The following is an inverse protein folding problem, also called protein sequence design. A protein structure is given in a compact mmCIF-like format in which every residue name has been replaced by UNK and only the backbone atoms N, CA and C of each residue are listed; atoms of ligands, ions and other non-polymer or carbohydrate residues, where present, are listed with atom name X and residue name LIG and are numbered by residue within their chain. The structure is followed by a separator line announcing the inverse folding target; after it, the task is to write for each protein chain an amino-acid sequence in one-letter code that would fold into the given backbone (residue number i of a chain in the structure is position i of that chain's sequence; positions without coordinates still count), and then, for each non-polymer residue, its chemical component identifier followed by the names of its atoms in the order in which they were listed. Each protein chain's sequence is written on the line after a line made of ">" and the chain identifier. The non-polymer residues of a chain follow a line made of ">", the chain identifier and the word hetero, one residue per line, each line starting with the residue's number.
data_IF_426064037499
#
_entry.id   IF_426064037499
#
_cell.length_a   1.000
_cell.length_b   1.000
_cell.length_c   1.000
_cell.angle_alpha   90.00
_cell.angle_beta   90.00
_cell.angle_gamma   90.00
#
_symmetry.space_group_name_H-M   'P 1'
#
loop_
_entity.id
_entity.type
_entity.pdbx_description
1 polymer ?
#
# COMPACT_ATOMS: atom_id res chain seq x y z
N UNK A 1 25.23 -2.24 30.37
CA UNK A 1 24.66 -1.14 29.09
C UNK A 1 24.65 -2.23 28.49
N UNK A 2 25.18 -3.65 28.38
CA UNK A 2 24.89 -4.52 27.10
C UNK A 2 23.98 -5.11 26.86
N UNK A 3 23.35 -5.58 27.85
CA UNK A 3 21.91 -6.59 28.03
C UNK A 3 20.70 -5.61 27.82
N UNK A 4 20.53 -3.93 27.96
CA UNK A 4 19.51 -3.87 27.73
C UNK A 4 19.89 -2.83 26.34
N UNK A 5 20.99 -3.08 25.70
CA UNK A 5 20.98 -2.85 24.26
C UNK A 5 20.40 -3.90 23.23
N UNK A 6 21.15 -5.51 23.43
CA UNK A 6 20.79 -6.66 23.10
C UNK A 6 19.22 -6.99 23.11
N UNK A 7 18.50 -6.68 24.61
CA UNK A 7 16.83 -6.72 24.83
C UNK A 7 16.31 -5.75 23.18
N UNK A 8 17.11 -4.61 23.11
CA UNK A 8 16.36 -3.38 22.25
C UNK A 8 15.92 -3.64 20.54
N UNK A 9 17.42 -4.76 20.65
CA UNK A 9 17.66 -5.20 19.20
C UNK A 9 17.25 -6.11 18.65
N UNK A 10 16.78 -6.91 19.63
CA UNK A 10 15.77 -7.82 19.44
C UNK A 10 14.72 -7.83 19.33
N UNK A 11 13.34 -6.71 20.05
CA UNK A 11 12.48 -6.22 19.79
C UNK A 11 12.50 -5.88 18.89
N UNK A 12 13.27 -4.96 18.33
CA UNK A 12 13.33 -4.32 16.97
C UNK A 12 13.57 -5.40 16.09
N UNK A 13 14.17 -6.63 15.49
CA UNK A 13 14.20 -7.43 15.08
C UNK A 13 13.20 -7.58 14.85
N UNK A 14 12.10 -8.36 15.57
CA UNK A 14 11.21 -9.00 16.11
C UNK A 14 9.64 -7.77 15.09
N UNK A 15 9.81 -7.00 15.94
CA UNK A 15 9.12 -6.03 14.57
C UNK A 15 9.74 -5.58 13.69
N UNK A 16 10.43 -5.80 12.78
CA UNK A 16 11.06 -5.97 11.88
C UNK A 16 9.91 -7.52 10.79
N UNK A 17 10.36 -8.02 11.75
CA UNK A 17 10.01 -9.35 10.65
C UNK A 17 8.35 -9.68 10.85
N UNK A 18 7.53 -8.83 11.96
CA UNK A 18 6.19 -9.24 11.61
C UNK A 18 5.79 -7.87 11.14
N UNK A 19 6.22 -6.54 10.76
CA UNK A 19 5.39 -5.61 10.48
C UNK A 19 5.85 -5.69 8.71
N UNK A 20 7.48 -6.47 8.36
CA UNK A 20 8.05 -6.14 6.94
C UNK A 20 6.50 -6.77 6.23
N UNK A 21 5.71 -7.78 6.45
CA UNK A 21 5.15 -8.20 5.01
C UNK A 21 3.82 -7.40 4.93
N UNK A 22 3.52 -7.03 5.87
CA UNK A 22 2.42 -5.62 5.62
C UNK A 22 2.90 -4.31 5.25
N UNK A 23 3.39 -4.06 5.53
CA UNK A 23 3.89 -2.63 5.44
C UNK A 23 4.57 -2.99 3.88
N UNK A 24 5.14 -4.07 3.43
CA UNK A 24 6.08 -4.04 1.70
C UNK A 24 4.44 -4.11 1.32
N UNK A 25 3.30 -4.52 1.29
CA UNK A 25 2.08 -5.05 0.30
C UNK A 25 1.56 -3.76 0.54
N UNK A 26 1.17 -2.51 1.59
CA UNK A 26 0.80 -1.74 1.77
C UNK A 26 2.06 -0.48 0.94
N UNK A 27 3.19 -0.56 0.50
CA UNK A 27 4.16 0.01 -0.18
C UNK A 27 3.60 -0.25 -1.79
N UNK A 28 3.91 -1.76 -1.98
CA UNK A 28 3.40 -2.23 -3.30
C UNK A 28 2.17 -1.59 -4.18
N UNK A 29 1.03 -1.69 -3.33
CA UNK A 29 -0.20 -1.27 -3.48
C UNK A 29 -0.28 0.00 -3.69
N UNK A 30 0.64 1.23 -2.67
CA UNK A 30 0.65 2.18 -2.99
C UNK A 30 1.80 3.15 -4.76
N UNK A 31 2.62 1.95 -4.72
CA UNK A 31 3.41 2.42 -5.76
C UNK A 31 3.80 1.71 -7.22
N UNK A 32 2.44 0.51 -7.19
CA UNK A 32 2.40 -0.29 -7.89
C UNK A 32 4.17 -0.69 -8.91
N UNK A 33 5.13 -0.78 -8.12
CA UNK A 33 6.44 -1.29 -8.09
C UNK A 33 7.12 -1.75 -7.04
N UNK A 34 7.62 -3.14 -7.12
CA UNK A 34 8.04 -3.60 -6.24
C UNK A 34 9.50 -2.96 -5.62
N UNK A 35 10.38 -2.88 -6.93
CA UNK A 35 11.49 -2.19 -6.32
C UNK A 35 11.69 -1.04 -5.24
N UNK A 36 10.53 -0.40 -6.14
CA UNK A 36 10.75 1.25 -5.42
C UNK A 36 9.25 0.49 -3.82
N UNK A 37 8.80 -0.43 -4.12
CA UNK A 37 7.97 -0.95 -2.43
C UNK A 37 9.14 -1.32 -1.54
N UNK A 38 9.98 -2.12 -1.98
CA UNK A 38 10.93 -2.27 -0.94
C UNK A 38 12.01 -1.23 -0.38
N UNK A 39 12.33 -0.18 -1.46
CA UNK A 39 13.08 0.89 -0.66
C UNK A 39 12.04 1.64 0.03
N UNK A 40 10.86 2.00 -0.35
CA UNK A 40 10.19 2.79 0.92
C UNK A 40 9.97 2.05 2.52
N UNK A 41 10.01 0.61 2.13
CA UNK A 41 9.71 -0.31 3.34
C UNK A 41 11.34 -0.13 4.01
N UNK A 42 12.56 -0.24 3.24
CA UNK A 42 13.63 -0.23 4.07
C UNK A 42 13.71 1.15 4.76
N UNK A 43 13.82 2.42 3.84
CA UNK A 43 13.54 3.83 4.14
C UNK A 43 12.90 3.99 5.91
N UNK A 44 11.12 3.39 5.82
CA UNK A 44 10.29 3.37 7.06
C UNK A 44 11.15 3.06 8.00
N UNK A 45 11.34 1.60 7.68
CA UNK A 45 12.27 0.82 8.71
C UNK A 45 13.74 1.49 9.61
N UNK A 46 14.53 2.20 8.75
CA UNK A 46 15.52 3.07 9.03
C UNK A 46 14.45 4.23 9.84
N UNK A 47 13.84 4.39 9.20
CA UNK A 47 13.15 5.61 10.33
C UNK A 47 13.19 5.39 11.73
N UNK A 48 12.29 4.29 11.81
CA UNK A 48 11.57 3.64 12.99
C UNK A 48 12.92 3.35 13.74
N UNK A 49 13.68 2.67 13.41
CA UNK A 49 15.19 2.00 14.26
C UNK A 49 15.67 3.31 14.60
N UNK A 50 15.62 4.81 14.01
CA UNK A 50 16.25 5.72 14.96
C UNK A 50 15.37 6.26 15.73
N UNK A 51 14.14 6.26 15.82
CA UNK A 51 13.28 6.85 16.98
C UNK A 51 12.95 5.65 17.56
N UNK A 52 12.97 4.38 18.06
CA UNK A 52 12.68 3.12 18.41
C UNK A 52 12.93 3.56 20.02
N UNK A 53 13.73 3.86 20.82
CA UNK A 53 13.64 4.25 21.90
C UNK A 53 12.34 5.54 22.41
N UNK A 54 12.09 6.15 21.70
CA UNK A 54 10.70 7.02 21.53
C UNK A 54 9.62 6.69 21.60
N UNK A 55 9.60 6.12 20.62
CA UNK A 55 7.99 5.19 20.18
C UNK A 55 7.34 4.65 21.86
N UNK A 56 6.45 5.79 21.75
CA UNK A 56 5.79 4.75 23.64
C UNK A 56 4.24 4.23 22.51
N UNK A 57 4.44 2.79 22.92
CA UNK A 57 3.35 1.92 22.56
C UNK A 57 3.91 1.32 21.12
N UNK A 58 2.69 1.04 20.22
CA UNK A 58 2.60 0.33 19.24
C UNK A 58 3.32 0.85 18.16
N UNK A 59 4.82 0.15 17.80
CA UNK A 59 5.81 1.25 16.57
C UNK A 59 5.01 0.63 14.97
N UNK A 60 4.36 -0.10 14.91
CA UNK A 60 3.37 -0.34 13.50
C UNK A 60 2.32 0.94 13.01
N UNK A 61 1.62 1.20 13.83
CA UNK A 61 0.96 2.79 13.14
C UNK A 61 2.16 3.81 12.15
N UNK A 62 2.91 3.83 13.53
CA UNK A 62 3.85 5.06 13.18
C UNK A 62 4.99 4.39 12.02
N UNK A 63 5.35 3.40 11.70
CA UNK A 63 6.11 2.51 10.54
C UNK A 63 5.14 2.25 9.46
N UNK A 64 3.75 2.14 9.35
CA UNK A 64 2.78 2.96 8.52
C UNK A 64 2.38 3.96 7.82
N UNK A 65 2.45 5.09 8.59
CA UNK A 65 2.82 6.75 8.41
C UNK A 65 3.70 6.95 7.73
N UNK A 66 4.88 6.10 7.84
CA UNK A 66 6.07 6.66 7.57
C UNK A 66 6.16 5.78 5.91
N UNK A 67 5.93 4.87 5.70
CA UNK A 67 5.65 4.06 4.46
C UNK A 67 4.87 4.81 3.53
N UNK A 68 3.18 5.35 3.86
CA UNK A 68 2.29 6.38 3.09
C UNK A 68 2.84 7.61 2.92
N UNK A 69 3.72 7.98 3.59
CA UNK A 69 4.42 9.62 3.49
C UNK A 69 5.84 9.34 2.24
N UNK A 70 6.35 7.98 2.49
CA UNK A 70 7.93 8.22 1.47
C UNK A 70 6.55 7.59 0.16
N UNK A 71 5.77 6.35 -0.13
CA UNK A 71 4.96 6.32 -1.50
C UNK A 71 4.36 7.90 -1.74
N UNK A 72 3.90 8.75 -1.27
CA UNK A 72 3.27 9.36 -1.52
C UNK A 72 4.02 10.52 -2.28
N UNK A 73 5.23 10.78 -1.89
CA UNK A 73 6.52 11.58 -2.35
C UNK A 73 6.89 11.02 -3.56
N UNK A 74 6.96 8.95 -3.65
CA UNK A 74 7.30 9.02 -5.28
C UNK A 74 5.60 8.85 -6.20
N UNK A 75 4.74 9.35 -6.12
CA UNK A 75 3.69 9.33 -7.05
C UNK A 75 3.56 10.68 -7.37
N UNK A 76 3.79 11.36 -6.43
CA UNK A 76 4.05 13.16 -6.95
C UNK A 76 5.09 13.28 -7.45
N UNK A 77 5.94 12.76 -7.44
CA UNK A 77 6.90 13.07 -8.45
C UNK A 77 6.75 12.02 -9.84
N UNK A 78 6.21 10.78 -9.65
CA UNK A 78 5.73 10.32 -11.27
C UNK A 78 5.04 11.49 -11.83
N UNK A 79 3.73 11.77 -10.84
CA UNK A 79 2.85 13.00 -11.48
C UNK A 79 3.21 14.54 -12.37
N UNK A 80 4.72 14.22 -11.89
CA UNK A 80 5.24 15.66 -12.45
C UNK A 80 5.91 15.31 -13.72
N UNK A 81 6.23 13.83 -13.94
CA UNK A 81 7.18 13.34 -15.23
C UNK A 81 6.11 12.44 -15.86
N UNK A 82 5.07 12.69 -16.15
CA UNK A 82 3.98 11.84 -17.07
C UNK A 82 4.41 10.55 -18.02
N UNK A 83 6.22 10.89 -18.82
CA UNK A 83 7.14 9.83 -19.51
C UNK A 83 7.40 8.65 -19.56
N UNK A 84 7.64 8.50 -17.77
CA UNK A 84 8.73 8.24 -17.46
C UNK A 84 8.15 6.79 -16.83
N UNK A 85 6.48 5.89 -16.71
CA UNK A 85 6.03 5.10 -15.97
C UNK A 85 5.56 3.84 -16.79
N UNK A 86 6.36 3.19 -17.61
CA UNK A 86 5.26 1.72 -17.88
C UNK A 86 5.04 1.35 -16.40
N UNK A 87 3.92 0.95 -15.53
CA UNK A 87 3.80 0.43 -14.64
C UNK A 87 3.85 -1.35 -14.95
N UNK A 88 5.28 -1.92 -15.52
CA UNK A 88 5.59 -3.35 -15.65
C UNK A 88 4.78 -3.98 -14.22
N UNK A 89 3.73 -4.36 -14.48
CA UNK A 89 2.63 -5.25 -13.70
C UNK A 89 3.84 -6.57 -13.14
N UNK A 90 4.88 -6.50 -12.35
CA UNK A 90 5.30 -7.58 -12.33
C UNK A 90 4.32 -8.68 -11.72
N UNK A 91 3.75 -9.19 -12.52
CA UNK A 91 2.88 -10.55 -11.87
C UNK A 91 3.72 -11.48 -11.43
N UNK A 92 3.40 -11.01 -10.09
CA UNK A 92 4.39 -12.34 -9.06
C UNK A 92 4.32 -11.59 -7.25
N UNK A 93 3.77 -10.67 -7.13
CA UNK A 93 3.71 -10.65 -5.76
C UNK A 93 2.35 -10.47 -5.56
N UNK A 94 2.12 -12.02 -4.96
CA UNK A 94 0.92 -12.32 -4.02
C UNK A 94 1.27 -12.42 -2.42
N UNK A 95 0.41 -11.50 -1.60
CA UNK A 95 0.98 -11.79 -0.28
C UNK A 95 0.96 -13.83 -0.02
N UNK A 96 1.17 -14.02 0.85
CA UNK A 96 1.50 -15.89 0.72
C UNK A 96 0.02 -15.94 1.27
N UNK A 97 -0.57 -15.42 2.17
CA UNK A 97 -2.28 -15.52 2.97
C UNK A 97 -3.50 -15.14 1.79
N UNK A 98 -3.21 -14.43 0.79
CA UNK A 98 -4.54 -13.93 0.08
C UNK A 98 -5.25 -15.00 -0.65
N UNK A 99 -6.46 -15.12 -0.82
CA UNK A 99 -7.30 -15.84 -1.54
C UNK A 99 -7.27 -15.50 -3.06
N UNK A 100 -6.86 -16.81 -3.63
CA UNK A 100 -6.87 -16.50 -5.10
C UNK A 100 -7.67 -15.51 -6.27
N UNK A 101 -8.90 -15.43 -5.61
CA UNK A 101 -9.73 -14.11 -6.45
C UNK A 101 -9.26 -13.01 -6.03
N UNK A 102 -8.69 -12.92 -5.24
CA UNK A 102 -7.95 -11.70 -4.02
C UNK A 102 -6.68 -11.44 -5.08
N UNK A 103 -6.07 -12.19 -5.57
CA UNK A 103 -4.81 -12.34 -5.64
C UNK A 103 -4.88 -11.94 -7.51
N UNK A 104 -5.91 -12.84 -8.29
CA UNK A 104 -5.76 -12.89 -9.31
C UNK A 104 -6.94 -12.18 -10.55
N UNK A 105 -7.69 -11.15 -9.61
CA UNK A 105 -8.60 -10.40 -9.93
C UNK A 105 -8.52 -8.90 -9.25
N UNK A 106 -9.01 -8.58 -7.96
CA UNK A 106 -8.73 -8.07 -7.88
C UNK A 106 -7.30 -6.85 -7.37
N UNK A 107 -6.32 -7.87 -7.31
CA UNK A 107 -4.72 -6.74 -7.30
C UNK A 107 -4.70 -6.22 -8.68
N UNK A 108 -4.89 -6.72 -10.08
CA UNK A 108 -4.54 -6.43 -11.07
C UNK A 108 -5.48 -4.93 -11.16
N UNK A 109 -6.69 -4.85 -10.79
CA UNK A 109 -7.58 -3.81 -11.12
C UNK A 109 -7.20 -3.00 -10.16
N UNK A 110 -6.73 -2.79 -8.86
CA UNK A 110 -6.31 -2.19 -7.85
C UNK A 110 -4.77 -1.38 -8.75
N UNK A 111 -4.54 -2.29 -9.29
CA UNK A 111 -3.17 -1.69 -9.72
C UNK A 111 -2.96 -0.63 -11.06
N UNK A 112 -4.26 -1.41 -11.50
CA UNK A 112 -4.76 -0.52 -13.53
C UNK A 112 -5.66 0.93 -12.48
N UNK A 113 -5.90 1.09 -11.61
CA UNK A 113 -6.71 1.98 -11.29
C UNK A 113 -5.58 3.75 -10.86
N UNK A 114 -5.88 4.62 -11.22
CA UNK A 114 -5.28 6.30 -11.53
C UNK A 114 -4.41 6.15 -9.99
N UNK A 115 -3.11 6.56 -9.73
CA UNK A 115 -2.64 6.82 -8.66
C UNK A 115 -3.26 7.48 -7.40
N UNK A 116 -3.93 8.51 -7.62
CA UNK A 116 -4.80 9.08 -6.39
C UNK A 116 -5.71 8.19 -6.02
N UNK A 117 -6.62 7.60 -7.15
CA UNK A 117 -7.82 6.96 -6.74
C UNK A 117 -7.34 5.41 -5.96
N UNK A 118 -5.91 4.92 -6.66
CA UNK A 118 -5.44 3.89 -5.72
C UNK A 118 -4.91 4.29 -4.55
N UNK A 119 -4.56 5.13 -4.16
CA UNK A 119 -3.66 5.75 -2.59
C UNK A 119 -4.55 5.73 -2.09
N UNK A 120 -6.23 6.67 -2.44
CA UNK A 120 -7.55 6.54 -1.56
C UNK A 120 -7.93 5.09 -1.18
N UNK A 121 -8.33 4.23 -2.38
CA UNK A 121 -8.60 3.36 -1.94
C UNK A 121 -7.49 2.20 -1.04
N UNK A 122 -6.20 2.08 -0.82
CA UNK A 122 -5.22 1.94 0.15
C UNK A 122 -5.25 1.96 1.92
N UNK A 123 -5.53 3.51 1.33
CA UNK A 123 -5.53 4.11 2.49
C UNK A 123 -7.36 4.25 3.67
N UNK A 124 -8.08 3.96 2.59
CA UNK A 124 -9.47 3.81 3.01
C UNK A 124 -10.18 2.31 3.94
N UNK A 125 -9.01 1.44 2.81
CA UNK A 125 -9.74 -0.21 3.01
C UNK A 125 -8.98 -1.04 3.10
N UNK A 126 -7.27 -0.76 2.77
CA UNK A 126 -5.93 -1.46 3.67
C UNK A 126 -5.82 -0.77 5.10
N UNK A 127 -5.81 -0.01 5.51
CA UNK A 127 -5.00 0.79 6.05
C UNK A 127 -6.09 1.43 7.43
N UNK A 128 -7.48 1.00 6.64
CA UNK A 128 -8.67 1.69 7.86
C UNK A 128 -8.71 3.20 8.38
N UNK A 129 -8.41 3.77 7.45
CA UNK A 129 -8.29 5.53 7.80
C UNK A 129 -9.55 5.92 7.72
N UNK A 130 -9.81 6.96 8.34
CA UNK A 130 -11.14 7.42 8.06
C UNK A 130 -10.93 8.96 6.93
N UNK A 131 -12.47 9.40 6.56
CA UNK A 131 -11.85 10.01 5.36
C UNK A 131 -11.03 11.20 5.66
N UNK A 132 -11.04 11.61 6.97
CA UNK A 132 -10.55 12.91 7.45
C UNK A 132 -9.06 12.51 7.42
N UNK A 133 -8.75 11.20 8.05
CA UNK A 133 -7.44 10.99 8.32
C UNK A 133 -6.71 10.33 6.78
N UNK A 134 -7.77 10.08 6.13
CA UNK A 134 -6.71 9.77 4.56
C UNK A 134 -6.53 11.29 3.61
N UNK A 135 -7.53 12.21 4.11
CA UNK A 135 -7.28 13.30 3.54
C UNK A 135 -6.29 14.43 4.12
N UNK A 136 -6.05 14.33 5.53
CA UNK A 136 -4.65 14.70 5.85
C UNK A 136 -3.68 13.69 5.68
N UNK A 137 -3.28 12.85 5.14
CA UNK A 137 -2.74 12.01 4.95
C UNK A 137 -2.22 11.84 3.38
N UNK A 138 -3.06 12.50 2.40
CA UNK A 138 -2.92 12.99 1.37
C UNK A 138 -2.61 14.07 0.67
N UNK A 139 -2.85 14.99 1.58
CA UNK A 139 -2.80 16.70 1.81
C UNK A 139 -3.98 17.49 1.10
N UNK A 140 -5.23 16.37 0.96
CA UNK A 140 -6.24 16.48 0.08
C UNK A 140 -7.60 16.73 0.72
N UNK A 141 -8.43 17.98 0.33
CA UNK A 141 -9.97 17.79 1.24
C UNK A 141 -10.48 16.26 0.84
N UNK A 142 -11.77 16.36 2.05
CA UNK A 142 -12.32 15.58 2.62
C UNK A 142 -13.16 15.26 1.36
N UNK A 143 -13.88 15.87 0.67
CA UNK A 143 -14.48 16.04 -0.45
C UNK A 143 -13.69 15.22 -1.52
N UNK A 144 -12.59 15.27 -2.32
CA UNK A 144 -11.62 14.94 -2.72
C UNK A 144 -11.55 13.19 -2.64
N UNK A 145 -11.43 13.49 -0.95
CA UNK A 145 -11.26 11.46 -0.84
C UNK A 145 -12.47 10.86 -1.19
N UNK A 146 -13.90 11.68 -1.11
CA UNK A 146 -14.96 10.66 -1.76
C UNK A 146 -14.97 10.73 -2.92
N UNK A 147 -14.92 11.97 -3.65
CA UNK A 147 -14.89 11.53 -4.76
C UNK A 147 -14.08 10.58 -5.31
N UNK A 148 -12.78 10.68 -5.37
CA UNK A 148 -11.98 9.60 -5.70
C UNK A 148 -12.40 8.31 -5.38
N UNK A 149 -13.30 8.01 -4.05
CA UNK A 149 -13.14 6.82 -3.50
C UNK A 149 -14.04 6.65 -4.64
N UNK A 150 -15.46 7.22 -4.38
CA UNK A 150 -16.43 6.41 -5.72
C UNK A 150 -15.97 6.24 -7.02
N UNK A 151 -15.12 6.62 -7.80
CA UNK A 151 -14.66 6.43 -8.72
C UNK A 151 -13.85 5.56 -8.91
N UNK A 152 -12.72 5.10 -7.78
CA UNK A 152 -12.19 4.16 -7.86
C UNK A 152 -12.89 2.76 -7.30
N UNK A 153 -14.12 3.04 -6.88
CA UNK A 153 -14.94 1.41 -6.68
C UNK A 153 -15.87 1.49 -7.82
N UNK A 154 -16.12 2.22 -8.53
CA UNK A 154 -16.73 2.32 -10.04
C UNK A 154 -15.81 1.17 -11.12
N UNK A 155 -14.60 2.00 -10.80
CA UNK A 155 -13.62 1.46 -11.89
C UNK A 155 -13.14 -0.34 -11.78
N UNK A 156 -13.41 -0.70 -10.11
CA UNK A 156 -13.14 -1.88 -9.70
C UNK A 156 -14.46 -2.78 -9.97
N UNK A 157 -15.82 -2.18 -10.19
CA UNK A 157 -16.83 -2.79 -9.82
C UNK A 157 -16.86 -3.42 -11.67
N UNK A 158 -16.53 -2.43 -12.71
CA UNK A 158 -16.19 -2.71 -13.98
C UNK A 158 -15.58 -3.47 -14.39
N UNK A 159 -14.08 -3.83 -14.01
CA UNK A 159 -13.44 -4.39 -13.92
C UNK A 159 -13.72 -6.35 -13.73
N UNK A 160 -14.41 -5.73 -12.40
CA UNK A 160 -14.80 -7.14 -11.92
C UNK A 160 -16.01 -8.18 -12.20
N UNK A 161 -17.01 -7.35 -13.12
CA UNK A 161 -18.14 -7.94 -14.01
C UNK A 161 -17.44 -8.04 -15.33
N UNK A 162 -16.73 -7.56 -15.97
CA UNK A 162 -15.80 -8.21 -17.44
C UNK A 162 -15.38 -8.89 -16.99
N UNK A 163 -14.59 -9.44 -15.69
CA UNK A 163 -13.95 -11.13 -15.42
C UNK A 163 -14.65 -12.08 -15.28
N UNK A 164 -16.24 -11.43 -14.71
CA UNK A 164 -17.25 -12.26 -14.30
C UNK A 164 -17.79 -13.48 -15.70
N UNK A 165 -18.24 -12.13 -16.27
CA UNK A 165 -18.68 -12.82 -18.00
C UNK A 165 -17.68 -13.29 -18.80
N UNK A 166 -16.61 -13.44 -18.26
CA UNK A 166 -15.04 -14.04 -19.21
C UNK A 166 -15.30 -15.60 -18.88
N UNK A 167 -15.55 -15.28 -17.24
CA UNK A 167 -15.61 -16.58 -17.00
C UNK A 167 -16.59 -17.36 -17.74
N UNK A 168 -17.53 -17.30 -17.31
CA UNK A 168 -19.11 -17.86 -17.64
C UNK A 168 -18.91 -18.45 -19.54
N UNK A 169 -18.19 -17.61 -20.00
CA UNK A 169 -17.94 -17.67 -21.74
C UNK A 169 -17.00 -18.89 -21.94
N UNK A 170 -16.51 -19.35 -20.81
CA UNK A 170 -14.86 -20.45 -21.03
C UNK A 170 -15.15 -21.61 -20.60
N UNK A 171 -16.50 -21.49 -19.91
CA UNK A 171 -17.17 -22.57 -19.18
C UNK A 171 -18.43 -23.16 -20.33
N UNK A 172 -18.81 -22.61 -21.53
CA UNK A 172 -20.24 -22.99 -22.55
C UNK A 172 -19.45 -23.33 -23.28
N UNK A 173 -18.37 -23.40 -23.62
CA UNK A 173 -17.56 -24.06 -25.24
C UNK A 173 -16.64 -25.29 -24.54
#
# INVERSE_FOLDING_TARGET
>A
MGVLMDVLDRDFDQFVRDASPGLLRTAYLLTGDRGHAEDVVQTALLQVARRWRRIRGEPTPYARRAVVNLAKNHWRDRLRRPGESSATIEAGYAPPEADVLLQQVLLPAVLDLPARQRAVLVLRYFEDLSVEQTAAALGCSTGTVKSQTHHALSKLREALSDTADLKESDHAN
#
